data_IF_049791268511
#
_entry.id   IF_049791268511
#
_cell.length_a   1.000
_cell.length_b   1.000
_cell.length_c   1.000
_cell.angle_alpha   90.00
_cell.angle_beta   90.00
_cell.angle_gamma   90.00
#
_symmetry.space_group_name_H-M   'P 1'
#
loop_
_entity.id
_entity.type
_entity.pdbx_description
1 polymer ?
#
# COMPACT_ATOMS: atom_id res chain seq x y z
N UNK A 1 -9.25 24.56 -32.76
CA UNK A 1 -8.60 23.36 -33.06
C UNK A 1 -7.54 23.51 -32.13
N UNK A 2 -7.71 22.10 -31.25
CA UNK A 2 -6.83 22.68 -29.49
C UNK A 2 -7.39 21.57 -28.69
N UNK A 3 -7.41 20.41 -28.75
CA UNK A 3 -7.81 19.11 -28.21
C UNK A 3 -6.97 19.43 -26.65
N UNK A 4 -6.65 19.76 -25.97
CA UNK A 4 -5.94 18.96 -24.69
C UNK A 4 -6.43 18.94 -23.34
N UNK A 5 -7.08 17.55 -23.24
CA UNK A 5 -7.34 16.39 -21.86
C UNK A 5 -6.58 16.79 -20.97
N UNK A 6 -7.30 17.61 -20.27
CA UNK A 6 -6.71 17.77 -18.74
C UNK A 6 -7.31 16.90 -17.78
N UNK A 7 -7.70 15.72 -17.55
CA UNK A 7 -7.82 15.25 -16.70
C UNK A 7 -7.02 15.00 -15.48
N UNK A 8 -8.02 16.24 -14.62
CA UNK A 8 -7.98 16.84 -13.21
C UNK A 8 -7.29 15.64 -12.68
N UNK A 9 -6.54 15.30 -12.57
CA UNK A 9 -6.05 14.40 -11.04
C UNK A 9 -5.41 14.81 -10.11
N UNK A 10 -6.81 15.23 -9.33
CA UNK A 10 -6.45 16.29 -7.91
C UNK A 10 -5.33 15.93 -7.40
N UNK A 11 -5.02 16.86 -7.48
CA UNK A 11 -3.69 16.60 -6.37
C UNK A 11 -3.33 16.83 -4.67
N UNK A 12 -4.35 16.19 -4.47
CA UNK A 12 -4.56 15.82 -3.03
C UNK A 12 -3.57 14.95 -2.20
N UNK A 13 -2.74 14.50 -2.83
CA UNK A 13 -2.04 13.39 -2.51
C UNK A 13 -0.83 14.16 -1.20
N UNK A 14 -1.36 14.74 0.01
CA UNK A 14 -0.77 14.79 1.21
C UNK A 14 -2.38 14.27 2.09
N UNK A 15 -2.43 13.33 2.12
CA UNK A 15 -3.36 12.63 3.64
C UNK A 15 -2.65 11.58 4.32
N UNK A 16 -1.88 12.38 5.18
CA UNK A 16 -0.61 11.82 5.88
C UNK A 16 -1.64 10.20 7.19
N UNK A 17 -2.63 10.02 6.62
CA UNK A 17 -2.90 8.99 7.57
C UNK A 17 -3.73 7.84 6.40
N UNK A 18 -3.19 8.05 5.49
CA UNK A 18 -4.14 6.90 3.84
C UNK A 18 -4.07 5.23 4.41
N UNK A 19 -4.78 4.56 5.03
CA UNK A 19 -4.72 3.47 5.06
C UNK A 19 -5.45 3.18 3.41
N UNK A 20 -4.28 2.96 2.29
CA UNK A 20 -4.88 2.84 0.99
C UNK A 20 -5.96 1.59 0.97
N UNK A 21 -6.41 1.41 0.45
CA UNK A 21 -7.93 0.72 -0.21
C UNK A 21 -7.87 0.03 -1.34
N UNK A 22 -7.22 -1.19 -1.36
CA UNK A 22 -6.24 -1.59 -2.98
C UNK A 22 -7.78 -1.81 -4.29
N UNK A 23 -7.51 -1.30 -4.86
CA UNK A 23 -8.18 -0.51 -6.05
C UNK A 23 -8.39 -1.96 -7.07
N UNK A 24 -7.50 -3.10 -6.81
CA UNK A 24 -7.45 -4.01 -7.69
C UNK A 24 -6.55 -5.66 -7.09
N UNK A 25 -6.77 -6.30 -6.93
CA UNK A 25 -6.50 -7.64 -6.70
C UNK A 25 -4.96 -7.32 -7.22
N UNK A 26 -3.84 -7.65 -5.70
CA UNK A 26 -2.12 -7.09 -5.89
C UNK A 26 -1.66 -8.19 -5.29
N UNK A 27 -0.95 -9.28 -5.78
CA UNK A 27 0.04 -10.41 -5.33
C UNK A 27 -0.55 -11.04 -4.18
N UNK A 28 0.48 -11.11 -3.16
CA UNK A 28 0.36 -11.73 -2.09
C UNK A 28 0.99 -11.38 -0.91
N UNK A 29 0.46 -11.59 0.59
CA UNK A 29 0.73 -10.47 1.74
C UNK A 29 1.91 -11.40 1.83
N UNK A 30 3.40 -11.46 2.27
CA UNK A 30 4.06 -12.56 2.61
C UNK A 30 4.29 -12.70 4.21
N UNK A 31 3.32 -11.81 5.12
CA UNK A 31 3.03 -12.19 6.17
C UNK A 31 2.14 -12.77 6.49
N UNK A 32 0.85 -13.06 5.81
CA UNK A 32 -0.13 -14.20 6.30
C UNK A 32 -0.62 -14.98 5.06
N UNK A 33 0.47 -15.00 4.15
CA UNK A 33 0.41 -15.62 2.55
C UNK A 33 -0.72 -15.97 1.98
N UNK A 34 -1.72 -15.06 1.90
CA UNK A 34 -3.16 -14.92 1.51
C UNK A 34 -2.79 -13.82 -0.15
N UNK A 35 -3.70 -13.79 -0.41
CA UNK A 35 -4.02 -12.87 -1.56
C UNK A 35 -4.25 -11.77 -0.98
N UNK A 36 -3.82 -10.82 -2.29
CA UNK A 36 -4.34 -9.38 -1.77
C UNK A 36 -5.49 -8.85 -2.68
N UNK A 37 -6.33 -8.76 -2.32
CA UNK A 37 -7.71 -8.99 -3.04
C UNK A 37 -8.19 -7.16 -3.29
N UNK A 38 -9.00 -7.08 -4.42
CA UNK A 38 -9.60 -5.74 -3.83
C UNK A 38 -10.33 -5.13 -3.15
N UNK A 39 -10.36 -4.10 -2.50
CA UNK A 39 -10.90 -3.54 -1.35
C UNK A 39 -10.24 -3.95 -0.11
N UNK A 40 -9.28 -4.21 -0.15
CA UNK A 40 -8.69 -5.08 1.06
C UNK A 40 -7.68 -3.87 1.66
N UNK A 41 -7.52 -3.64 2.68
CA UNK A 41 -7.16 -2.50 3.69
C UNK A 41 -5.65 -2.75 3.75
N UNK A 42 -5.03 -2.35 2.92
CA UNK A 42 -3.28 -2.32 2.69
C UNK A 42 -2.43 -0.98 3.55
N UNK A 43 -1.14 -1.45 3.89
CA UNK A 43 -0.08 -0.40 3.80
C UNK A 43 0.67 -0.63 2.85
N UNK A 44 1.36 0.55 2.16
CA UNK A 44 2.69 0.44 1.46
C UNK A 44 3.86 1.27 2.17
N UNK A 45 4.82 0.51 2.93
CA UNK A 45 6.26 0.73 2.96
C UNK A 45 6.78 1.57 1.99
N UNK A 46 7.85 2.67 1.97
CA UNK A 46 8.94 3.23 1.70
C UNK A 46 9.55 2.64 0.41
N UNK A 47 9.77 1.13 1.00
CA UNK A 47 10.45 -0.01 -0.15
C UNK A 47 9.49 0.00 -1.09
N UNK A 48 8.29 -0.01 -0.99
CA UNK A 48 7.16 -0.20 -1.95
C UNK A 48 6.27 -1.54 -2.07
N UNK A 49 6.91 -2.21 -0.63
CA UNK A 49 6.17 -3.72 -0.46
C UNK A 49 4.84 -3.22 0.15
N UNK A 50 3.72 -4.03 -0.29
CA UNK A 50 2.28 -4.15 -0.19
C UNK A 50 2.36 -4.90 0.95
N UNK A 51 1.43 -4.70 1.73
CA UNK A 51 0.82 -5.95 2.96
C UNK A 51 -0.42 -5.21 3.63
N UNK A 52 -1.39 -6.33 3.79
CA UNK A 52 -2.56 -6.08 4.85
C UNK A 52 -2.02 -5.32 5.98
N UNK A 53 -2.89 -4.23 5.86
CA UNK A 53 -2.29 -3.21 7.30
C UNK A 53 -2.26 -3.81 8.46
N UNK A 54 -3.45 -4.87 8.59
CA UNK A 54 -3.31 -5.68 10.06
C UNK A 54 -2.27 -6.10 9.99
N UNK A 55 -1.76 -7.15 9.26
CA UNK A 55 -0.62 -8.10 9.40
C UNK A 55 0.56 -7.05 9.44
N UNK A 56 0.80 -6.26 8.49
CA UNK A 56 2.23 -5.24 8.56
C UNK A 56 2.30 -4.29 10.55
N UNK A 57 1.27 -4.55 10.75
CA UNK A 57 0.80 -3.03 12.25
C UNK A 57 1.14 -4.33 13.34
N UNK A 58 0.93 -5.79 13.12
CA UNK A 58 1.45 -6.47 14.06
C UNK A 58 2.86 -6.89 14.01
N UNK A 59 3.17 -6.68 12.87
CA UNK A 59 4.49 -6.90 12.35
C UNK A 59 5.58 -6.01 13.24
N UNK A 60 5.23 -4.96 13.01
CA UNK A 60 6.16 -3.53 13.51
C UNK A 60 5.62 -3.76 15.18
N UNK A 61 4.90 -3.96 15.61
CA UNK A 61 4.79 -4.31 17.41
C UNK A 61 6.17 -5.12 17.78
N UNK A 62 6.68 -6.14 16.85
CA UNK A 62 8.05 -7.19 17.06
C UNK A 62 9.32 -6.41 16.48
N UNK A 63 9.04 -6.52 15.37
CA UNK A 63 10.37 -5.71 14.45
C UNK A 63 9.99 -4.39 13.12
N UNK A 64 10.17 -3.04 13.98
CA UNK A 64 10.05 -1.89 12.91
C UNK A 64 10.54 -2.08 11.27
N UNK A 65 11.31 -2.83 10.91
CA UNK A 65 11.45 -2.90 9.39
C UNK A 65 10.64 -4.00 8.86
N UNK A 66 10.93 -3.59 6.83
CA UNK A 66 10.21 -4.34 6.21
C UNK A 66 10.54 -6.32 6.33
N UNK A 67 9.62 -6.68 6.13
CA UNK A 67 9.74 -8.06 6.25
C UNK A 67 10.84 -8.47 4.85
N UNK A 68 10.42 -8.14 3.72
CA UNK A 68 11.31 -8.81 2.55
C UNK A 68 12.95 -8.12 2.69
N UNK A 69 13.01 -6.75 3.47
CA UNK A 69 14.24 -6.04 3.19
C UNK A 69 14.45 -5.18 4.48
N UNK A 70 14.99 -6.48 5.35
CA UNK A 70 15.58 -6.09 6.90
C UNK A 70 16.58 -4.86 7.00
N UNK A 71 16.94 -4.69 5.86
CA UNK A 71 18.43 -3.57 5.71
C UNK A 71 18.14 -2.08 5.10
N UNK A 72 17.11 -2.11 4.93
CA UNK A 72 17.05 -0.30 4.39
C UNK A 72 16.47 0.36 5.90
#
# INVERSE_FOLDING_TARGET
>A
MGSHNESSVSWCVTDPCLSDVLSKDAGECAICLEELQQGDTIARLPCLCIYHKGCIDEWFEVNRSCPEHPSD
#
